data_IF_130868925988
#
_entry.id   IF_130868925988
#
_cell.length_a   1.000
_cell.length_b   1.000
_cell.length_c   1.000
_cell.angle_alpha   90.00
_cell.angle_beta   90.00
_cell.angle_gamma   90.00
#
_symmetry.space_group_name_H-M   'P 1'
#
loop_
_entity.id
_entity.type
_entity.pdbx_description
1 polymer ?
#
# COMPACT_ATOMS: atom_id res chain seq x y z
N UNK A 1 -1.36 -12.64 -3.09
CA UNK A 1 -1.23 -11.99 -3.99
C UNK A 1 -1.43 -12.11 -5.04
N UNK A 2 0.20 -13.38 -5.80
CA UNK A 2 -0.13 -13.95 -7.16
C UNK A 2 0.22 -12.86 -8.19
N UNK A 3 1.19 -11.80 -7.79
CA UNK A 3 1.59 -10.31 -8.27
C UNK A 3 3.05 -10.49 -8.63
N UNK A 4 3.72 -10.36 -9.64
CA UNK A 4 4.66 -10.12 -9.59
C UNK A 4 5.50 -9.67 -9.36
N UNK A 5 6.98 -9.93 -8.83
CA UNK A 5 7.97 -9.41 -8.10
C UNK A 5 7.76 -7.68 -8.53
N UNK A 6 7.78 -7.42 -9.35
CA UNK A 6 8.25 -6.00 -9.97
C UNK A 6 7.11 -5.36 -9.61
N UNK A 7 5.40 -5.89 -9.43
CA UNK A 7 4.61 -5.13 -9.18
C UNK A 7 4.73 -5.16 -7.78
N UNK A 8 5.08 -5.83 -7.00
CA UNK A 8 4.80 -5.51 -5.32
C UNK A 8 6.10 -4.83 -4.84
N UNK A 9 7.11 -4.52 -5.74
CA UNK A 9 7.91 -3.50 -5.40
C UNK A 9 7.72 -2.03 -5.76
N UNK A 10 7.44 -2.57 -6.70
CA UNK A 10 6.15 -1.04 -7.17
C UNK A 10 5.63 -0.10 -5.77
N UNK A 11 4.34 -1.45 -5.35
CA UNK A 11 3.94 -0.76 -4.23
C UNK A 11 4.52 -0.44 -3.07
N UNK A 12 5.47 -1.49 -2.54
CA UNK A 12 6.66 -1.19 -1.75
C UNK A 12 7.62 0.24 -2.13
N UNK A 13 7.69 0.68 -2.95
CA UNK A 13 8.51 1.73 -3.09
C UNK A 13 7.54 3.04 -3.80
N UNK A 14 5.94 2.63 -3.42
CA UNK A 14 4.91 3.94 -3.54
C UNK A 14 5.07 4.63 -4.87
N UNK A 15 5.60 3.56 -5.57
CA UNK A 15 5.41 3.66 -7.40
C UNK A 15 4.00 3.84 -8.12
N UNK A 16 3.57 2.82 -7.85
CA UNK A 16 1.96 2.56 -7.77
C UNK A 16 1.39 2.52 -6.69
N UNK A 17 0.54 2.72 -5.89
CA UNK A 17 -0.63 2.49 -4.89
C UNK A 17 -1.41 0.90 -5.49
N UNK A 18 -1.38 0.64 -4.54
CA UNK A 18 -1.96 -0.77 -4.32
C UNK A 18 -3.48 -0.85 -5.02
N UNK A 19 -4.53 -1.68 -5.37
CA UNK A 19 -6.28 -1.65 -4.99
C UNK A 19 -6.23 -1.69 -3.67
N UNK A 20 -7.57 -1.27 -3.20
CA UNK A 20 -7.93 -1.47 -1.84
C UNK A 20 -7.61 -3.00 -1.08
N UNK A 21 -8.53 -4.04 -2.35
CA UNK A 21 -8.49 -5.40 -1.90
C UNK A 21 -6.95 -6.23 -1.44
N UNK A 22 -5.77 -5.74 -2.28
CA UNK A 22 -4.56 -5.58 -2.36
C UNK A 22 -4.02 -4.92 -1.06
N UNK A 23 -4.14 -3.74 -0.96
CA UNK A 23 -3.93 -3.04 0.84
C UNK A 23 -4.36 -3.86 1.78
N UNK A 24 -5.43 -4.37 2.34
CA UNK A 24 -6.16 -5.37 2.85
C UNK A 24 -5.06 -6.83 2.70
N UNK A 25 -5.01 -7.55 1.61
CA UNK A 25 -3.75 -8.15 1.98
C UNK A 25 -2.42 -8.02 2.04
N UNK A 26 -1.79 -7.17 2.34
CA UNK A 26 -0.67 -6.82 2.33
C UNK A 26 -0.53 -6.36 4.25
N UNK A 27 -2.03 -5.82 4.52
CA UNK A 27 -1.99 -5.68 6.24
C UNK A 27 -1.64 -7.17 6.68
N UNK A 28 -2.47 -7.52 5.83
CA UNK A 28 -2.86 -9.19 6.78
C UNK A 28 -1.51 -10.02 7.12
N UNK A 29 -0.32 -9.83 5.58
CA UNK A 29 0.92 -10.75 5.40
C UNK A 29 1.51 -9.90 6.50
N UNK A 30 1.69 -8.95 6.66
CA UNK A 30 2.27 -7.48 7.95
C UNK A 30 2.13 -7.51 8.98
N UNK A 31 0.41 -8.37 9.36
CA UNK A 31 0.08 -8.16 10.83
C UNK A 31 0.02 -7.15 11.56
N UNK A 32 -0.67 -6.51 10.34
CA UNK A 32 -1.21 -4.91 11.50
C UNK A 32 -2.28 -4.52 10.51
N UNK A 33 -2.77 -3.12 10.77
CA UNK A 33 -3.92 -2.28 10.52
C UNK A 33 -3.71 -2.17 8.65
N UNK A 34 -4.74 -2.49 8.17
CA UNK A 34 -4.91 -1.31 6.86
C UNK A 34 -4.51 0.25 6.87
N UNK A 35 -5.03 0.80 7.79
CA UNK A 35 -4.68 2.21 7.68
C UNK A 35 -3.44 2.38 8.36
N UNK A 36 -2.34 1.73 8.94
CA UNK A 36 -1.03 1.67 9.34
C UNK A 36 -0.14 1.91 7.92
N UNK A 37 -0.70 1.42 6.87
CA UNK A 37 -0.15 1.06 5.69
C UNK A 37 -0.69 2.89 4.41
N UNK A 38 -1.34 3.77 4.96
CA UNK A 38 -2.08 5.16 4.68
C UNK A 38 -1.06 5.81 5.39
N UNK A 39 -0.43 7.18 4.51
CA UNK A 39 -0.08 8.44 4.98
C UNK A 39 -1.12 9.29 4.79
N UNK A 40 -1.65 9.90 5.65
CA UNK A 40 -2.43 11.12 5.90
C UNK A 40 -1.38 12.66 4.57
N UNK A 41 -2.18 12.71 3.85
CA UNK A 41 -1.85 13.88 2.71
C UNK A 41 -2.55 15.11 4.00
N UNK A 42 -1.43 16.10 3.79
CA UNK A 42 -1.25 17.51 4.22
C UNK A 42 -2.22 17.95 3.69
N UNK A 43 -3.17 18.45 3.22
CA UNK A 43 -3.93 19.46 2.03
C UNK A 43 -3.51 21.02 2.55
N UNK A 44 -2.78 21.42 3.30
CA UNK A 44 -2.06 22.38 4.01
C UNK A 44 -1.52 23.19 2.38
N UNK A 45 -2.60 23.72 2.25
CA UNK A 45 -1.90 24.27 0.65
C UNK A 45 -0.87 25.10 0.43
N UNK A 46 0.15 25.12 0.24
CA UNK A 46 1.30 25.63 -0.50
C UNK A 46 0.47 27.23 -1.18
#
# INVERSE_FOLDING_TARGET
>A
MGKSYNTINEYARNKRQPSIEVLFEIAEILNMEAKELIEKRDFKRK
#
